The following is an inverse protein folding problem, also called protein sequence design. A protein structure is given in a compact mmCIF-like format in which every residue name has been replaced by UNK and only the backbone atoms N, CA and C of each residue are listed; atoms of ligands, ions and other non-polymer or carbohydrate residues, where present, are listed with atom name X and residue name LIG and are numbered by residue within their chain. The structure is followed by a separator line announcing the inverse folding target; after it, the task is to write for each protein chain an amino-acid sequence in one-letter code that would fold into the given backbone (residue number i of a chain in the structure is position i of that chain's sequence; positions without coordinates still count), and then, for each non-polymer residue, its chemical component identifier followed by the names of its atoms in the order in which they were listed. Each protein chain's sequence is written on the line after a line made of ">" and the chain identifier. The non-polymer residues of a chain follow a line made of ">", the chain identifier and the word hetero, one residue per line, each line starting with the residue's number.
data_IF_193907485946
#
_entry.id   IF_193907485946
#
_cell.length_a   1.000
_cell.length_b   1.000
_cell.length_c   1.000
_cell.angle_alpha   90.00
_cell.angle_beta   90.00
_cell.angle_gamma   90.00
#
_symmetry.space_group_name_H-M   'P 1'
#
loop_
_entity.id
_entity.type
_entity.pdbx_description
1 polymer ?
#
# COMPACT_ATOMS: atom_id res chain seq x y z
N UNK A 1 0.43 2.63 -24.84
CA UNK A 1 0.49 1.06 -25.02
C UNK A 1 -0.15 0.31 -24.21
N UNK A 2 -0.77 -0.96 -24.49
CA UNK A 2 -1.26 -2.23 -23.21
C UNK A 2 -0.39 -3.15 -23.67
N UNK A 3 0.28 -3.57 -22.39
CA UNK A 3 1.46 -4.49 -22.04
C UNK A 3 0.71 -5.19 -20.91
N UNK A 4 0.41 -6.58 -20.79
CA UNK A 4 0.15 -7.18 -19.87
C UNK A 4 -1.35 -7.07 -19.47
N UNK A 5 -2.44 -6.58 -20.10
CA UNK A 5 -3.61 -5.73 -19.67
C UNK A 5 -3.24 -4.11 -18.89
N UNK A 6 -2.02 -3.91 -18.33
CA UNK A 6 -1.86 -2.50 -17.88
C UNK A 6 -1.58 -1.56 -18.95
N UNK A 7 -2.16 -0.32 -18.81
CA UNK A 7 -1.92 0.67 -19.64
C UNK A 7 -0.26 1.85 -19.29
N UNK A 8 0.06 1.39 -19.91
CA UNK A 8 1.30 2.21 -19.93
C UNK A 8 2.32 3.30 -20.68
N UNK A 9 2.48 4.45 -19.95
CA UNK A 9 3.16 5.77 -20.05
C UNK A 9 4.33 5.36 -21.13
N UNK A 10 4.50 5.47 -22.24
CA UNK A 10 5.71 5.31 -23.49
C UNK A 10 6.16 6.80 -23.86
N UNK A 11 7.69 7.33 -23.44
CA UNK A 11 8.00 8.15 -23.93
C UNK A 11 9.59 7.19 -25.05
N UNK A 12 9.65 8.23 -26.09
CA UNK A 12 10.84 8.26 -26.86
C UNK A 12 12.25 8.93 -26.14
N UNK A 13 13.38 8.44 -26.36
CA UNK A 13 14.35 8.97 -26.10
C UNK A 13 15.75 8.09 -26.96
N UNK A 14 16.12 8.80 -27.49
CA UNK A 14 17.50 8.19 -28.25
C UNK A 14 17.03 7.23 -29.05
N UNK A 15 16.12 7.40 -29.76
CA UNK A 15 15.37 5.77 -30.73
C UNK A 15 14.74 4.98 -30.14
N UNK A 16 15.13 5.09 -29.03
CA UNK A 16 14.54 3.65 -28.36
C UNK A 16 13.16 4.02 -27.42
N UNK A 17 11.72 2.98 -27.38
CA UNK A 17 10.90 3.27 -26.33
C UNK A 17 11.01 2.85 -25.17
N UNK A 18 10.66 3.93 -23.96
CA UNK A 18 10.93 3.58 -22.58
C UNK A 18 9.48 3.98 -22.14
N UNK A 19 9.28 2.84 -21.13
CA UNK A 19 8.27 3.18 -20.19
C UNK A 19 8.68 4.01 -18.97
N UNK A 20 7.70 5.16 -18.44
CA UNK A 20 7.82 5.96 -17.66
C UNK A 20 7.06 5.85 -16.77
N UNK A 21 5.57 5.02 -17.00
CA UNK A 21 4.58 4.73 -16.08
C UNK A 21 3.51 4.19 -16.56
N UNK A 22 2.56 3.74 -15.26
CA UNK A 22 1.44 3.32 -15.50
C UNK A 22 0.24 4.07 -15.36
N UNK A 23 -0.90 3.79 -15.92
CA UNK A 23 -2.21 4.56 -15.61
C UNK A 23 -2.98 3.88 -14.83
N UNK A 24 -2.99 3.98 -13.86
CA UNK A 24 -3.74 3.46 -12.64
C UNK A 24 -5.58 3.88 -12.82
N UNK A 25 -6.36 3.23 -12.64
CA UNK A 25 -7.87 3.64 -12.48
C UNK A 25 -8.28 3.22 -10.87
N UNK A 26 -8.70 3.99 -10.25
CA UNK A 26 -9.55 3.94 -8.98
C UNK A 26 -10.22 2.15 -9.21
N UNK A 27 -10.24 1.36 -8.25
CA UNK A 27 -11.34 0.28 -7.88
C UNK A 27 -11.92 0.58 -6.92
N UNK A 28 -13.41 0.23 -6.82
CA UNK A 28 -14.30 -0.09 -5.61
C UNK A 28 -13.96 -0.46 -4.62
N UNK A 29 -14.20 0.46 -3.62
CA UNK A 29 -13.56 0.37 -2.57
C UNK A 29 -14.37 -0.13 -1.28
N UNK A 30 -14.42 -1.37 -0.84
CA UNK A 30 -15.58 -1.83 0.26
C UNK A 30 -15.08 -1.40 1.83
N UNK A 31 -16.38 -1.09 2.47
CA UNK A 31 -16.18 -0.54 3.87
C UNK A 31 -15.38 -0.97 4.44
N UNK A 32 -14.92 -2.71 4.75
CA UNK A 32 -13.71 -3.46 5.11
C UNK A 32 -12.25 -2.40 5.15
N UNK A 33 -12.03 -2.02 3.72
CA UNK A 33 -11.10 -1.53 3.45
C UNK A 33 -10.97 0.03 3.76
N UNK A 34 -12.13 0.46 3.51
CA UNK A 34 -12.22 2.04 4.16
C UNK A 34 -12.37 2.13 5.45
N UNK A 35 -12.06 1.07 6.22
CA UNK A 35 -11.83 0.72 7.93
C UNK A 35 -10.67 0.61 8.51
N UNK A 36 -9.89 -0.01 7.27
CA UNK A 36 -7.93 0.06 7.44
C UNK A 36 -7.54 1.64 7.27
N UNK A 37 -7.94 2.50 6.93
CA UNK A 37 -7.47 3.98 6.66
C UNK A 37 -6.88 4.01 8.48
N UNK A 38 -5.50 4.50 8.52
CA UNK A 38 -5.14 4.84 9.80
C UNK A 38 -3.46 4.46 9.84
N UNK A 39 -3.12 4.83 11.08
CA UNK A 39 -1.37 4.37 11.25
C UNK A 39 -1.25 3.16 11.77
N UNK A 40 -0.18 2.18 11.67
CA UNK A 40 -0.13 1.02 11.95
C UNK A 40 1.78 1.12 12.55
N UNK A 41 1.81 -0.28 13.08
CA UNK A 41 3.40 0.11 13.88
C UNK A 41 3.55 -1.43 13.27
N UNK A 42 4.88 -2.48 12.78
CA UNK A 42 5.09 -3.63 12.74
C UNK A 42 5.40 -4.15 14.04
N UNK A 43 5.28 -5.37 13.72
CA UNK A 43 5.14 -6.83 15.15
C UNK A 43 6.67 -7.03 14.57
N UNK A 44 7.49 -7.01 15.45
CA UNK A 44 8.62 -7.53 15.62
C UNK A 44 9.11 -8.42 16.69
N UNK A 45 9.69 -9.65 17.02
CA UNK A 45 10.13 -10.52 17.25
C UNK A 45 11.62 -10.17 17.63
N UNK A 46 12.45 -9.46 17.08
CA UNK A 46 13.54 -9.21 16.45
C UNK A 46 14.12 -8.13 17.48
N UNK A 47 14.63 -7.92 18.34
CA UNK A 47 15.63 -7.19 19.48
C UNK A 47 16.33 -5.73 18.36
N UNK A 48 16.28 -5.95 17.29
CA UNK A 48 16.86 -4.75 15.69
C UNK A 48 15.63 -4.10 15.70
N UNK A 49 15.83 -2.65 15.32
CA UNK A 49 14.61 -1.95 14.81
C UNK A 49 14.66 -2.47 13.15
N UNK A 50 13.43 -3.71 12.67
CA UNK A 50 13.29 -3.89 11.23
C UNK A 50 13.13 -2.74 10.64
N UNK A 51 13.64 -3.19 9.80
CA UNK A 51 14.01 -2.15 7.67
C UNK A 51 12.63 -1.16 7.79
N UNK A 52 11.25 -1.97 8.13
CA UNK A 52 10.29 -1.28 8.09
C UNK A 52 9.73 -1.42 9.09
N UNK A 53 9.35 0.20 10.25
CA UNK A 53 9.07 -0.32 11.70
C UNK A 53 7.31 0.30 11.77
N UNK A 54 6.76 1.19 10.94
CA UNK A 54 5.49 1.78 10.71
C UNK A 54 5.08 1.91 9.11
N UNK A 55 3.57 2.15 9.49
CA UNK A 55 2.42 2.26 8.26
C UNK A 55 2.15 3.03 8.16
N UNK A 56 1.60 4.22 7.37
CA UNK A 56 0.25 4.71 7.55
C UNK A 56 -0.23 3.81 5.98
N UNK A 57 -2.25 3.69 6.42
CA UNK A 57 -3.41 3.51 5.35
C UNK A 57 -4.17 4.89 4.92
N UNK A 58 -4.05 5.23 3.47
CA UNK A 58 -4.81 6.93 3.57
C UNK A 58 -5.52 6.48 2.19
N UNK A 59 -6.25 7.08 2.49
CA UNK A 59 -7.75 7.68 1.04
C UNK A 59 -7.08 8.52 0.23
N UNK A 60 -6.53 8.77 -1.26
CA UNK A 60 -5.98 10.15 -1.41
C UNK A 60 -6.07 9.83 -3.10
N UNK A 61 -7.26 10.61 -3.67
CA UNK A 61 -7.65 10.40 -4.95
C UNK A 61 -8.60 9.44 -5.29
N UNK A 62 -9.38 8.74 -4.32
CA UNK A 62 -9.88 7.29 -4.54
C UNK A 62 -8.79 6.72 -4.94
N UNK A 63 -7.64 6.64 -4.55
CA UNK A 63 -7.01 5.19 -4.03
C UNK A 63 -6.32 5.15 -2.72
N UNK A 64 -6.73 3.82 -2.43
CA UNK A 64 -6.41 3.26 -0.89
C UNK A 64 -4.98 2.95 -1.00
N UNK A 65 -3.61 3.51 -0.63
CA UNK A 65 -2.36 4.37 -0.28
C UNK A 65 -1.76 3.21 0.87
N UNK A 66 -0.68 2.51 0.52
CA UNK A 66 -0.15 2.39 1.67
C UNK A 66 1.44 2.86 1.83
N UNK A 67 1.48 3.60 2.89
CA UNK A 67 3.18 4.42 2.94
C UNK A 67 3.55 3.51 4.28
N UNK A 68 5.04 2.84 3.49
CA UNK A 68 5.71 2.69 4.29
C UNK A 68 6.65 3.68 5.19
N UNK A 69 7.11 3.02 6.52
CA UNK A 69 7.82 3.97 7.30
C UNK A 69 9.15 3.52 8.53
N UNK A 70 10.29 3.85 7.85
CA UNK A 70 11.23 3.40 8.78
C UNK A 70 11.90 4.87 9.53
N UNK A 71 12.00 4.80 11.22
CA UNK A 71 11.93 5.58 12.03
C UNK A 71 11.51 6.90 11.76
N UNK A 72 9.74 6.51 11.54
CA UNK A 72 8.81 7.63 11.29
C UNK A 72 9.26 8.49 9.79
N UNK A 73 10.09 8.19 9.09
CA UNK A 73 10.15 8.95 7.98
C UNK A 73 9.70 7.96 6.82
N UNK A 74 8.45 8.12 5.84
CA UNK A 74 8.51 7.68 4.77
C UNK A 74 9.21 6.95 3.50
N UNK A 75 9.44 6.04 4.12
CA UNK A 75 10.27 4.79 2.63
C UNK A 75 9.82 5.01 1.35
N UNK A 76 8.85 4.44 1.18
CA UNK A 76 7.80 4.07 0.01
C UNK A 76 6.27 4.23 -0.17
N UNK A 77 5.73 4.25 -1.07
CA UNK A 77 4.05 4.46 -1.11
C UNK A 77 3.60 3.04 -2.24
N UNK A 78 2.69 2.66 -1.89
CA UNK A 78 2.09 1.68 -3.02
C UNK A 78 0.30 2.45 -3.06
N UNK A 79 0.07 1.62 -4.37
CA UNK A 79 -1.48 1.69 -4.20
C UNK A 79 -1.85 0.31 -4.15
N UNK A 80 -3.14 0.13 -3.22
CA UNK A 80 -3.51 -0.83 -3.60
C UNK A 80 -4.57 -1.26 -3.96
N UNK A 81 -4.98 -2.14 -4.91
CA UNK A 81 -6.41 -2.27 -5.42
C UNK A 81 -7.09 -4.10 -4.60
N UNK A 82 -7.83 -3.53 -3.89
CA UNK A 82 -8.98 -4.76 -2.96
C UNK A 82 -9.43 -5.76 -4.26
N UNK A 83 -9.20 -6.45 -3.97
CA UNK A 83 -9.74 -8.04 -4.50
C UNK A 83 -11.19 -8.76 -3.98
N UNK A 84 -10.79 -8.75 -2.96
CA UNK A 84 -11.95 -9.15 -2.03
C UNK A 84 -12.26 -8.52 -0.61
N UNK A 85 -12.72 -8.25 0.67
CA UNK A 85 -13.25 -7.92 1.58
C UNK A 85 -12.00 -8.48 2.72
N UNK A 86 -10.64 -8.91 2.13
CA UNK A 86 -9.71 -9.32 3.20
C UNK A 86 -8.18 -9.20 2.26
N UNK A 87 -8.67 -9.51 0.84
CA UNK A 87 -7.23 -9.22 0.23
C UNK A 87 -7.15 -8.23 -0.73
N UNK A 88 -6.33 -7.59 -1.07
CA UNK A 88 -5.99 -6.56 -1.66
C UNK A 88 -4.29 -7.23 -2.52
N UNK A 89 -4.06 -6.20 -3.69
CA UNK A 89 -2.97 -6.34 -4.39
C UNK A 89 -2.23 -5.02 -4.74
N UNK A 90 -0.53 -5.09 -4.57
CA UNK A 90 -0.27 -4.06 -4.83
C UNK A 90 0.03 -3.59 -6.54
N UNK A 91 -1.04 -2.26 -6.46
CA UNK A 91 -0.79 -2.00 -8.49
C UNK A 91 0.22 -1.13 -8.32
N UNK A 92 -0.19 -1.05 -10.26
CA UNK A 92 1.12 -0.25 -10.85
C UNK A 92 2.09 -0.64 -11.70
N UNK A 93 3.24 0.23 -11.41
CA UNK A 93 4.59 -0.72 -11.57
C UNK A 93 5.55 -0.23 -10.43
N UNK A 94 6.43 -1.25 -9.98
CA UNK A 94 7.49 -1.20 -9.14
C UNK A 94 7.73 -2.69 -8.42
N UNK A 95 8.49 -2.26 -7.55
CA UNK A 95 8.93 -3.32 -6.61
C UNK A 95 8.05 -3.88 -5.34
N UNK A 96 7.47 -4.66 -5.50
CA UNK A 96 6.18 -5.40 -4.52
C UNK A 96 5.00 -5.59 -5.75
N UNK A 97 4.94 -5.40 -6.77
CA UNK A 97 3.83 -5.28 -7.95
C UNK A 97 3.41 -6.46 -7.75
N UNK A 98 1.87 -7.15 -7.69
CA UNK A 98 1.04 -8.22 -7.29
C UNK A 98 1.34 -8.54 -6.20
N UNK A 99 2.21 -7.97 -5.00
CA UNK A 99 2.44 -8.26 -4.18
C UNK A 99 0.99 -8.25 -3.29
N UNK A 100 0.61 -9.71 -2.38
CA UNK A 100 -0.81 -9.76 -1.74
C UNK A 100 -0.77 -8.54 -0.53
N UNK A 101 -1.61 -8.09 -0.19
CA UNK A 101 -1.48 -7.14 1.16
C UNK A 101 -3.36 -8.12 1.88
N UNK A 102 -2.94 -8.56 2.89
CA UNK A 102 -4.03 -9.35 3.44
C UNK A 102 -4.38 -8.40 5.09
N UNK A 103 -5.55 -8.26 4.83
CA UNK A 103 -6.38 -7.53 6.01
C UNK A 103 -6.68 -8.59 6.81
N UNK A 104 -6.37 -8.28 8.24
CA UNK A 104 -6.55 -8.85 9.48
C UNK A 104 -7.27 -7.69 9.95
N UNK A 105 -7.87 -8.30 11.70
CA UNK A 105 -9.42 -8.02 11.80
C UNK A 105 -8.78 -6.35 12.97
N UNK A 106 -7.52 -6.69 12.82
CA UNK A 106 -6.86 -5.21 13.78
C UNK A 106 -5.33 -4.70 13.51
N UNK A 107 -5.20 -5.50 12.35
CA UNK A 107 -3.89 -5.21 11.04
C UNK A 107 -3.88 -5.59 9.78
N UNK A 108 -2.80 -5.79 9.03
CA UNK A 108 -2.59 -5.51 7.83
C UNK A 108 -0.98 -6.46 7.52
N UNK A 109 -1.28 -7.63 6.78
CA UNK A 109 -0.02 -8.31 6.74
C UNK A 109 0.66 -8.02 4.79
N UNK A 110 1.87 -7.05 4.77
CA UNK A 110 2.17 -7.10 3.34
C UNK A 110 4.02 -7.24 3.67
N UNK A 111 4.38 -7.33 2.37
CA UNK A 111 6.10 -7.33 2.43
C UNK A 111 6.81 -7.97 3.28
N UNK A 112 5.76 -9.01 3.53
CA UNK A 112 6.89 -9.99 4.35
C UNK A 112 6.00 -9.60 6.13
N UNK A 113 5.98 -8.25 6.14
CA UNK A 113 5.71 -7.82 7.85
C UNK A 113 4.14 -7.51 8.03
N UNK A 114 4.18 -8.22 9.44
CA UNK A 114 3.11 -8.15 10.03
C UNK A 114 2.87 -6.75 10.55
N UNK A 115 1.26 -6.22 10.85
CA UNK A 115 1.31 -4.77 10.99
C UNK A 115 0.34 -4.41 12.01
N UNK A 116 0.23 -4.27 13.57
CA UNK A 116 -1.15 -3.71 14.23
C UNK A 116 -1.44 -2.49 13.93
N UNK A 117 -2.72 -2.24 13.88
CA UNK A 117 -3.05 -0.50 14.11
C UNK A 117 -2.81 -0.21 15.87
N UNK A 118 -2.50 1.01 15.13
CA UNK A 118 -2.53 2.18 16.76
C UNK A 118 -3.52 2.87 16.82
N UNK A 119 -3.98 2.96 18.02
CA UNK A 119 -5.30 3.92 18.35
C UNK A 119 -4.44 4.83 19.06
N UNK A 120 -4.89 6.33 18.98
CA UNK A 120 -4.32 7.29 19.79
C UNK A 120 -5.26 7.12 20.71
N UNK A 121 -5.02 7.26 21.79
CA UNK A 121 -5.70 7.37 23.27
C UNK A 121 -7.05 8.31 23.19
N UNK A 122 -6.98 9.80 22.18
CA UNK A 122 -7.75 10.76 21.88
C UNK A 122 -8.89 10.46 21.71
N UNK A 123 -9.18 9.41 21.41
CA UNK A 123 -10.29 9.52 19.96
C UNK A 123 -11.70 8.73 20.91
N UNK A 124 -11.45 9.01 22.29
CA UNK A 124 -12.50 8.02 23.08
C UNK A 124 -13.11 9.58 24.07
N UNK A 125 -14.29 10.44 23.66
CA UNK A 125 -14.84 10.64 24.29
C UNK A 125 -16.29 10.66 23.70
N UNK A 126 -16.93 10.18 24.77
CA UNK A 126 -18.33 9.47 24.69
C UNK A 126 -19.20 10.86 24.69
#
# INVERSE_FOLDING_TARGET
>A
MQVQGHRVFTAKSHGQLLAVGERIEPVPLTDNWLATVGTYQALSDDPGEPPINGMDIALEDGFLMIRSLQQGRPLTDYILAPVDNAHAVIAGNGPGLGDTVRRQVNGVNVLGYSFKRTYNANHLRF
#
